data_IF_396267047708
#
_entry.id   IF_396267047708
#
_cell.length_a   1.000
_cell.length_b   1.000
_cell.length_c   1.000
_cell.angle_alpha   90.00
_cell.angle_beta   90.00
_cell.angle_gamma   90.00
#
_symmetry.space_group_name_H-M   'P 1'
#
loop_
_entity.id
_entity.type
_entity.pdbx_description
1 polymer ?
#
# COMPACT_ATOMS: atom_id res chain seq x y z
N UNK A 1 -20.70 -16.01 12.29
CA UNK A 1 -19.78 -15.45 11.36
C UNK A 1 -20.26 -13.88 10.52
N UNK A 2 -19.15 -13.50 10.41
CA UNK A 2 -20.03 -12.44 9.47
C UNK A 2 -19.85 -12.38 8.66
N UNK A 3 -20.44 -11.80 7.79
CA UNK A 3 -20.57 -12.33 6.35
C UNK A 3 -19.21 -11.71 5.45
N UNK A 4 -19.44 -12.60 4.01
CA UNK A 4 -18.15 -12.24 3.06
C UNK A 4 -17.85 -11.20 2.82
N UNK A 5 -16.76 -10.64 3.10
CA UNK A 5 -16.75 -8.56 2.96
C UNK A 5 -17.00 -7.74 3.98
N UNK A 6 -17.70 -8.70 4.93
CA UNK A 6 -17.95 -7.96 5.91
C UNK A 6 -16.81 -6.56 6.74
N UNK A 7 -15.65 -7.76 7.41
CA UNK A 7 -14.78 -7.11 7.88
C UNK A 7 -13.87 -6.21 7.39
N UNK A 8 -13.55 -6.38 5.40
CA UNK A 8 -13.36 -5.67 4.61
C UNK A 8 -13.97 -4.27 4.25
N UNK A 9 -15.59 -4.35 4.39
CA UNK A 9 -15.33 -3.00 4.32
C UNK A 9 -15.95 -2.02 5.62
N UNK A 10 -15.75 -2.84 6.66
CA UNK A 10 -15.73 -2.20 7.88
C UNK A 10 -14.64 -1.37 8.15
N UNK A 11 -13.65 -2.15 7.72
CA UNK A 11 -12.11 -1.52 7.97
C UNK A 11 -11.80 -1.01 6.75
N UNK A 12 -12.70 -0.66 5.55
CA UNK A 12 -12.70 0.48 4.56
C UNK A 12 -12.93 2.05 5.13
N UNK A 13 -14.49 1.62 5.41
CA UNK A 13 -15.39 2.62 5.98
C UNK A 13 -15.02 3.35 7.24
N UNK A 14 -13.84 2.44 8.33
CA UNK A 14 -13.36 3.18 9.52
C UNK A 14 -12.60 3.91 9.70
N UNK A 15 -11.39 4.19 8.13
CA UNK A 15 -10.46 5.13 7.76
C UNK A 15 -10.72 6.44 8.28
N UNK A 16 -11.20 6.98 8.03
CA UNK A 16 -11.49 8.53 8.35
C UNK A 16 -11.91 8.34 10.07
N UNK A 17 -11.81 7.64 11.25
CA UNK A 17 -12.19 7.37 12.52
C UNK A 17 -10.49 7.52 13.03
N UNK A 18 -10.10 6.19 12.14
CA UNK A 18 -8.61 5.44 12.42
C UNK A 18 -7.63 6.92 12.70
N UNK A 19 -7.86 7.31 11.52
CA UNK A 19 -6.62 9.05 10.90
C UNK A 19 -6.96 9.61 11.74
N UNK A 20 -7.88 10.25 12.83
CA UNK A 20 -8.20 10.78 13.61
C UNK A 20 -7.17 10.47 15.06
N UNK A 21 -6.86 9.91 15.08
CA UNK A 21 -6.15 9.39 15.93
C UNK A 21 -4.45 9.55 15.73
N UNK A 22 -4.21 9.43 14.61
CA UNK A 22 -2.50 9.78 13.77
C UNK A 22 -1.69 10.36 14.52
N UNK A 23 -2.61 11.45 14.26
CA UNK A 23 -1.36 12.75 15.02
C UNK A 23 -1.25 12.72 17.02
N UNK A 24 -2.10 12.15 17.59
CA UNK A 24 -1.98 11.96 18.96
C UNK A 24 -0.90 11.22 19.06
N UNK A 25 -1.22 10.00 18.47
CA UNK A 25 -0.16 8.97 18.30
C UNK A 25 1.27 9.16 17.78
N UNK A 26 1.71 9.88 16.99
CA UNK A 26 2.60 10.40 16.51
C UNK A 26 3.20 11.40 17.66
N UNK A 27 2.82 12.07 18.25
CA UNK A 27 2.68 13.71 18.75
C UNK A 27 4.00 13.89 18.48
N UNK A 28 4.94 14.30 19.37
CA UNK A 28 5.66 15.29 18.33
C UNK A 28 6.95 15.13 17.79
N UNK A 29 6.88 13.27 17.57
CA UNK A 29 7.95 12.44 17.02
C UNK A 29 8.53 13.18 15.46
N UNK A 30 9.61 13.14 15.48
CA UNK A 30 10.03 13.21 13.59
C UNK A 30 10.86 12.61 13.69
N UNK A 31 11.00 11.64 11.98
CA UNK A 31 12.67 11.12 11.22
C UNK A 31 13.49 11.99 11.97
N UNK A 32 14.90 10.86 12.28
CA UNK A 32 16.06 11.92 12.39
C UNK A 32 16.51 12.28 11.15
N UNK A 33 17.39 13.53 11.65
CA UNK A 33 18.03 13.84 10.38
C UNK A 33 19.01 13.10 9.88
N UNK A 34 19.24 12.94 8.63
CA UNK A 34 20.16 12.23 8.12
C UNK A 34 19.35 10.71 7.07
N UNK A 35 20.34 9.96 6.54
CA UNK A 35 19.93 9.21 5.95
C UNK A 35 18.84 7.99 6.35
N UNK A 36 17.64 8.41 6.01
CA UNK A 36 16.55 6.93 6.64
C UNK A 36 16.29 6.07 5.34
N UNK A 37 16.24 4.83 5.90
CA UNK A 37 16.10 3.68 4.88
C UNK A 37 14.91 3.26 5.74
N UNK A 38 14.14 2.82 4.75
CA UNK A 38 12.62 2.24 5.02
C UNK A 38 13.08 0.48 4.63
N UNK A 39 11.81 -0.12 5.48
CA UNK A 39 12.12 -1.50 4.63
C UNK A 39 10.68 -2.02 5.53
N UNK A 40 9.94 -3.08 4.84
CA UNK A 40 8.61 -3.73 4.96
C UNK A 40 8.52 -4.99 3.86
N UNK A 41 7.52 -5.86 4.24
CA UNK A 41 6.74 -6.64 3.09
C UNK A 41 5.64 -6.14 3.18
N UNK A 42 5.01 -6.74 1.52
CA UNK A 42 3.92 -7.03 1.50
C UNK A 42 3.14 -5.03 1.36
N UNK A 43 1.89 -4.88 2.01
CA UNK A 43 1.52 -4.04 2.42
C UNK A 43 2.58 -2.93 2.58
N UNK A 44 2.78 -3.14 4.03
CA UNK A 44 4.42 -2.56 4.99
C UNK A 44 5.22 -2.07 4.09
N UNK A 45 5.99 -2.98 2.98
CA UNK A 45 6.98 -2.24 1.82
C UNK A 45 6.04 -1.24 1.06
N UNK A 46 4.91 -1.49 0.75
CA UNK A 46 4.30 -0.22 -0.04
C UNK A 46 3.93 1.08 0.79
N UNK A 47 3.84 0.92 2.08
CA UNK A 47 3.62 2.18 2.56
C UNK A 47 5.00 3.09 2.92
N UNK A 48 5.95 1.60 3.37
CA UNK A 48 7.54 1.81 3.71
C UNK A 48 8.17 2.59 2.23
N UNK A 49 7.74 2.53 1.12
CA UNK A 49 7.79 3.91 0.14
C UNK A 49 7.60 4.73 0.07
N UNK A 50 6.23 5.00 0.41
CA UNK A 50 5.75 6.31 1.10
C UNK A 50 6.76 7.34 1.80
N UNK A 51 6.65 6.29 3.02
CA UNK A 51 7.57 6.86 3.79
C UNK A 51 8.61 7.28 3.28
N UNK A 52 9.36 6.55 2.82
CA UNK A 52 10.89 6.90 2.04
C UNK A 52 10.49 8.49 1.22
N UNK A 53 9.25 8.24 0.14
CA UNK A 53 9.21 9.16 -0.48
C UNK A 53 9.23 10.89 0.00
N UNK A 54 8.43 10.80 1.17
CA UNK A 54 8.24 11.74 2.22
C UNK A 54 9.06 12.12 3.38
N UNK A 55 10.28 11.19 3.35
CA UNK A 55 11.21 11.91 4.02
C UNK A 55 12.41 11.89 3.38
N UNK A 56 12.51 12.29 2.07
CA UNK A 56 13.36 12.03 1.04
C UNK A 56 14.62 10.65 1.45
N UNK A 57 14.29 9.82 1.63
CA UNK A 57 14.61 8.63 1.87
C UNK A 57 14.91 7.60 1.07
N UNK A 58 15.61 6.38 1.41
CA UNK A 58 15.12 5.22 -0.08
C UNK A 58 14.20 3.89 0.91
N UNK A 59 13.39 3.24 -0.39
CA UNK A 59 12.75 1.48 0.82
C UNK A 59 13.75 0.74 0.00
N UNK A 60 13.71 -0.53 0.43
CA UNK A 60 14.49 -1.39 0.32
C UNK A 60 13.53 -2.48 0.90
N UNK A 61 13.08 -3.34 0.43
CA UNK A 61 12.31 -5.13 0.84
C UNK A 61 13.64 -5.44 1.97
N UNK A 62 12.90 -6.24 2.88
CA UNK A 62 13.59 -6.88 4.03
C UNK A 62 14.42 -8.03 3.42
N UNK A 63 14.14 -8.66 2.28
CA UNK A 63 14.92 -9.35 2.09
C UNK A 63 16.44 -8.86 1.43
N UNK A 64 16.35 -8.05 0.60
CA UNK A 64 17.24 -7.50 0.05
C UNK A 64 18.21 -6.62 1.04
N UNK A 65 17.71 -6.05 1.94
CA UNK A 65 18.38 -5.62 3.24
C UNK A 65 18.98 -6.87 4.17
N UNK A 66 18.69 -8.25 4.48
CA UNK A 66 19.26 -9.37 5.00
C UNK A 66 20.45 -9.47 4.03
N UNK A 67 20.48 -9.45 2.69
CA UNK A 67 21.37 -10.21 1.99
C UNK A 67 22.33 -9.13 1.74
N UNK A 68 22.38 -8.05 1.68
CA UNK A 68 23.34 -7.27 1.85
C UNK A 68 23.56 -6.05 2.65
N UNK A 69 24.35 -5.28 3.20
CA UNK A 69 24.39 -4.34 3.88
C UNK A 69 24.43 -3.33 3.74
N UNK A 70 23.53 -2.43 4.20
CA UNK A 70 22.64 -0.98 3.55
C UNK A 70 23.49 -0.34 4.43
N UNK A 71 24.05 0.92 4.39
CA UNK A 71 24.78 2.57 5.43
C UNK A 71 23.15 3.32 5.22
N UNK A 72 22.72 3.17 6.20
CA UNK A 72 21.94 4.39 6.53
C UNK A 72 22.28 5.52 8.03
N UNK A 73 21.90 6.32 8.40
CA UNK A 73 21.69 7.07 9.30
C UNK A 73 20.89 6.20 10.92
N UNK A 74 19.57 5.82 9.99
CA UNK A 74 18.34 5.35 10.74
C UNK A 74 17.77 4.44 9.52
N UNK A 75 17.35 3.31 10.36
CA UNK A 75 16.24 2.15 9.49
C UNK A 75 14.97 2.85 10.78
N UNK A 76 13.83 2.32 9.30
CA UNK A 76 12.05 2.44 9.88
C UNK A 76 11.59 1.22 9.11
N UNK A 77 11.34 0.59 10.07
CA UNK A 77 10.85 -0.93 9.51
C UNK A 77 8.79 -0.50 9.73
N UNK A 78 8.37 -1.39 8.65
CA UNK A 78 7.12 -0.65 8.93
C UNK A 78 6.58 -2.57 9.24
N UNK A 79 5.45 -2.60 10.36
CA UNK A 79 5.28 -3.85 10.04
C UNK A 79 3.93 -3.96 11.02
N UNK A 80 2.75 -4.18 10.45
CA UNK A 80 1.33 -3.75 11.20
C UNK A 80 0.89 -4.69 12.35
N UNK A 81 1.36 -6.26 12.56
CA UNK A 81 0.91 -6.91 13.38
C UNK A 81 2.73 -6.99 14.30
N UNK A 82 3.79 -6.65 13.77
CA UNK A 82 5.01 -6.42 14.23
C UNK A 82 5.82 -7.91 14.62
N UNK A 83 5.06 -9.21 13.64
CA UNK A 83 5.53 -10.72 13.66
C UNK A 83 6.39 -11.21 12.43
N UNK A 84 6.64 -10.64 11.24
CA UNK A 84 6.83 -10.94 10.17
C UNK A 84 8.47 -11.03 10.29
N UNK A 85 8.59 -12.25 10.13
CA UNK A 85 10.39 -12.96 10.54
C UNK A 85 11.15 -12.28 9.51
N UNK A 86 11.13 -11.87 8.31
CA UNK A 86 12.09 -11.16 7.36
C UNK A 86 12.39 -9.71 7.72
N UNK A 87 11.21 -9.51 8.11
CA UNK A 87 11.59 -7.80 8.34
C UNK A 87 12.20 -8.05 10.20
N UNK A 88 12.05 -8.96 10.91
CA UNK A 88 12.63 -8.98 12.10
C UNK A 88 14.34 -9.26 11.88
N UNK A 89 14.20 -10.06 10.87
CA UNK A 89 15.88 -10.46 10.42
C UNK A 89 16.55 -8.91 9.89
N UNK A 90 15.70 -8.22 9.31
CA UNK A 90 15.91 -7.27 8.68
C UNK A 90 16.69 -6.15 9.57
N UNK A 91 15.91 -5.87 10.87
CA UNK A 91 16.20 -4.98 11.47
C UNK A 91 17.76 -5.46 12.75
N UNK A 92 17.54 -6.97 12.41
CA UNK A 92 18.84 -7.38 13.48
C UNK A 92 20.17 -6.98 12.60
N UNK A 93 19.85 -7.57 11.33
CA UNK A 93 20.86 -6.94 10.63
C UNK A 93 21.51 -5.78 9.74
N UNK A 94 20.64 -4.60 10.47
CA UNK A 94 20.77 -3.50 10.55
C UNK A 94 21.88 -3.02 11.22
N UNK A 95 23.18 -2.42 11.11
CA UNK A 95 23.96 -1.69 12.14
C UNK A 95 23.49 -0.30 12.66
N UNK A 96 22.40 0.10 12.93
CA UNK A 96 22.33 1.37 13.32
C UNK A 96 20.69 1.47 14.22
N UNK A 97 20.78 2.46 14.65
CA UNK A 97 19.55 2.64 15.41
C UNK A 97 18.09 2.69 14.30
N UNK A 98 16.95 1.80 14.92
CA UNK A 98 15.79 1.12 14.40
C UNK A 98 14.46 1.97 14.77
N UNK A 99 13.74 2.62 13.85
CA UNK A 99 12.44 2.59 14.61
C UNK A 99 11.05 1.47 13.89
N UNK A 100 9.96 1.58 14.56
CA UNK A 100 9.34 0.26 13.88
C UNK A 100 7.69 1.64 13.88
N UNK A 101 7.02 1.11 12.73
CA UNK A 101 6.02 2.04 12.37
C UNK A 101 5.12 0.63 12.90
N UNK A 102 4.33 0.48 13.50
CA UNK A 102 3.38 -0.37 14.02
C UNK A 102 1.58 -0.20 14.19
N UNK A 103 0.97 -1.21 14.23
CA UNK A 103 -0.51 -1.72 15.21
C UNK A 103 -0.20 -2.33 16.43
N UNK A 104 0.90 -3.16 16.74
CA UNK A 104 1.62 -3.44 17.67
C UNK A 104 2.33 -3.57 18.64
N UNK A 105 2.53 -2.40 19.56
CA UNK A 105 3.49 -1.97 20.87
C UNK A 105 3.78 -3.07 21.10
N UNK A 106 3.29 -4.13 21.50
CA UNK A 106 3.72 -5.08 22.18
C UNK A 106 3.97 -6.35 20.89
N UNK A 107 5.00 -6.48 20.66
CA UNK A 107 5.24 -7.48 19.84
C UNK A 107 6.82 -7.48 19.71
N UNK A 108 7.28 -9.24 18.91
CA UNK A 108 8.33 -9.55 18.91
C UNK A 108 9.56 -8.25 18.06
N UNK A 109 8.78 -7.82 17.11
CA UNK A 109 9.79 -6.97 16.43
C UNK A 109 9.66 -5.41 17.46
N UNK A 110 9.24 -4.69 18.41
CA UNK A 110 8.79 -4.02 18.81
C UNK A 110 9.69 -3.79 20.06
N UNK A 111 10.10 -5.07 20.71
CA UNK A 111 11.17 -5.38 21.98
C UNK A 111 12.67 -5.54 20.64
N UNK A 112 12.76 -5.50 19.93
CA UNK A 112 14.30 -4.95 19.17
C UNK A 112 14.09 -3.53 18.56
N UNK A 113 13.27 -2.93 18.48
CA UNK A 113 13.40 -1.52 17.41
C UNK A 113 13.45 -0.67 19.33
N UNK A 114 15.01 0.54 18.60
CA UNK A 114 15.04 1.16 19.30
C UNK A 114 14.26 2.40 19.53
N UNK A 115 13.31 2.54 18.80
CA UNK A 115 11.60 3.67 18.89
C UNK A 115 10.53 2.75 18.18
N UNK A 116 9.39 2.87 18.59
CA UNK A 116 8.43 2.22 18.50
C UNK A 116 7.12 2.96 18.51
N UNK A 117 6.57 3.47 17.37
CA UNK A 117 5.54 4.04 16.98
C UNK A 117 4.50 3.59 16.56
N UNK A 118 3.35 3.61 17.60
CA UNK A 118 2.06 2.49 17.86
C UNK A 118 1.19 3.63 16.86
N UNK A 119 0.50 3.39 15.68
CA UNK A 119 -0.18 3.97 14.63
C UNK A 119 -1.72 3.70 14.57
N UNK A 120 -1.80 2.47 15.33
CA UNK A 120 -3.27 1.84 14.81
C UNK A 120 -3.43 1.92 16.71
N UNK A 121 -4.82 1.93 17.14
CA UNK A 121 -5.90 1.41 18.13
C UNK A 121 -5.51 0.12 17.97
N UNK A 122 -6.10 -0.46 17.29
CA UNK A 122 -5.97 -1.86 17.14
C UNK A 122 -5.45 -3.05 16.22
N UNK A 123 -5.09 -3.93 16.21
CA UNK A 123 -5.04 -4.97 14.75
C UNK A 123 -6.42 -4.67 13.72
N UNK A 124 -6.05 -4.82 12.80
CA UNK A 124 -7.23 -4.68 11.47
C UNK A 124 -7.76 -6.30 11.29
N UNK A 125 -8.71 -6.49 11.47
CA UNK A 125 -9.48 -8.14 11.52
C UNK A 125 -9.13 -8.56 9.74
N UNK A 126 -9.67 -7.62 9.01
CA UNK A 126 -8.88 -8.07 7.88
C UNK A 126 -8.09 -8.13 7.26
N UNK A 127 -7.72 -9.41 6.36
CA UNK A 127 -6.47 -9.70 6.06
C UNK A 127 -6.30 -8.98 4.85
N UNK A 128 -7.63 -7.93 4.11
CA UNK A 128 -6.99 -7.48 2.97
C UNK A 128 -5.95 -5.77 3.74
N UNK A 129 -5.94 -5.53 4.88
CA UNK A 129 -5.23 -4.67 5.42
C UNK A 129 -5.52 -3.01 4.67
N UNK A 130 -6.44 -2.55 4.58
CA UNK A 130 -6.53 -1.62 3.92
C UNK A 130 -6.84 -0.50 4.94
N UNK A 131 -7.14 0.14 6.21
CA UNK A 131 -7.03 1.14 7.33
C UNK A 131 -5.69 0.84 7.77
N UNK A 132 -5.08 0.18 7.51
CA UNK A 132 -3.58 -0.22 8.73
C UNK A 132 -2.79 0.23 7.45
N UNK A 133 -2.91 0.28 6.80
CA UNK A 133 -2.13 0.72 5.04
C UNK A 133 -2.06 2.01 5.39
N UNK A 134 -3.49 3.02 5.19
CA UNK A 134 -3.42 4.61 4.89
C UNK A 134 -2.86 5.14 6.85
N UNK A 135 -3.18 4.22 7.81
CA UNK A 135 -3.01 5.37 9.14
C UNK A 135 -1.35 4.99 8.69
N UNK A 136 -0.77 4.06 8.60
CA UNK A 136 0.88 3.48 8.49
C UNK A 136 1.37 4.87 7.55
N UNK A 137 0.51 5.23 6.13
CA UNK A 137 0.88 6.27 5.58
C UNK A 137 0.92 7.51 5.97
N UNK A 138 -0.17 8.10 6.87
CA UNK A 138 -0.76 9.06 7.72
C UNK A 138 0.32 9.30 8.54
N UNK A 139 1.44 8.31 9.44
CA UNK A 139 1.78 8.26 10.85
C UNK A 139 3.15 8.83 10.00
N UNK A 140 3.69 8.12 8.52
CA UNK A 140 4.53 8.66 8.12
C UNK A 140 5.27 9.57 7.58
N UNK A 141 4.02 10.60 6.83
CA UNK A 141 3.97 11.91 6.66
C UNK A 141 3.48 12.70 7.88
N UNK A 142 2.75 12.21 9.15
CA UNK A 142 3.31 13.21 10.42
C UNK A 142 4.63 12.90 10.57
N UNK A 143 5.34 12.15 10.92
CA UNK A 143 6.71 11.74 10.97
C UNK A 143 7.77 12.75 10.22
N UNK A 144 7.50 13.20 9.12
CA UNK A 144 8.14 13.65 7.91
C UNK A 144 8.19 15.02 8.09
N UNK A 145 7.19 15.46 8.95
CA UNK A 145 6.81 16.81 8.72
C UNK A 145 5.59 17.42 8.17
N UNK A 146 4.70 16.59 7.71
CA UNK A 146 3.54 16.73 6.92
C UNK A 146 2.42 17.64 7.92
N UNK A 147 1.46 18.00 7.47
CA UNK A 147 -0.03 18.10 8.10
C UNK A 147 -1.07 17.41 7.80
N UNK A 148 -1.38 16.52 8.58
CA UNK A 148 -2.26 15.16 8.11
C UNK A 148 -3.63 15.93 8.91
N UNK A 149 -3.88 16.78 9.45
CA UNK A 149 -5.58 16.95 9.76
C UNK A 149 -6.53 17.15 9.08
N UNK A 150 -6.25 17.60 7.79
CA UNK A 150 -7.38 17.38 6.95
C UNK A 150 -7.80 16.04 6.53
N UNK A 151 -6.83 15.14 6.45
CA UNK A 151 -6.64 13.70 5.90
C UNK A 151 -8.44 12.85 6.45
N UNK A 152 -8.79 13.34 7.43
CA UNK A 152 -10.03 12.12 7.82
C UNK A 152 -11.27 13.09 7.32
N UNK A 153 -11.23 13.84 6.73
CA UNK A 153 -12.30 14.49 6.33
C UNK A 153 -12.03 14.70 4.98
N UNK A 154 -11.42 14.32 4.27
CA UNK A 154 -10.72 13.97 3.03
C UNK A 154 -11.22 12.65 2.15
N UNK A 155 -10.71 11.91 3.34
CA UNK A 155 -11.00 10.45 3.41
C UNK A 155 -12.48 10.08 3.24
N UNK A 156 -13.14 10.11 4.04
CA UNK A 156 -14.60 10.63 4.11
C UNK A 156 -15.36 10.74 3.28
N UNK A 157 -14.96 11.82 2.85
CA UNK A 157 -15.99 13.08 1.13
C UNK A 157 -15.38 11.80 0.06
N UNK A 158 -13.92 11.27 0.00
CA UNK A 158 -13.39 10.44 -0.98
C UNK A 158 -14.45 8.90 -1.28
N UNK A 159 -14.98 8.42 0.27
CA UNK A 159 -15.19 7.23 0.21
C UNK A 159 -16.81 7.66 -0.47
N UNK A 160 -17.56 8.88 -0.60
CA UNK A 160 -18.74 9.07 -1.21
C UNK A 160 -18.85 8.82 -2.72
N UNK A 161 -17.44 9.42 -3.42
CA UNK A 161 -17.28 9.59 -4.42
C UNK A 161 -18.11 8.43 -5.58
N UNK A 162 -18.05 8.33 -6.76
CA UNK A 162 -18.39 7.79 -7.77
C UNK A 162 -17.51 6.37 -7.62
N UNK A 163 -17.89 4.88 -7.52
CA UNK A 163 -16.62 3.74 -7.62
C UNK A 163 -16.52 3.91 -9.09
N UNK A 164 -15.28 3.37 -9.19
CA UNK A 164 -14.76 2.30 -10.40
C UNK A 164 -15.33 1.61 -10.99
N UNK A 165 -15.41 1.44 -12.33
CA UNK A 165 -16.05 0.82 -13.75
C UNK A 165 -16.13 -0.80 -12.98
N UNK A 166 -17.07 -1.71 -12.75
CA UNK A 166 -16.38 -2.99 -12.50
C UNK A 166 -16.29 -3.60 -14.00
N UNK A 167 -15.64 -4.73 -14.25
CA UNK A 167 -15.17 -5.78 -15.44
C UNK A 167 -14.99 -6.97 -14.39
N UNK A 168 -15.74 -7.50 -16.00
CA UNK A 168 -15.23 -8.91 -15.69
C UNK A 168 -13.87 -9.32 -16.12
N UNK A 169 -12.66 -8.93 -16.32
CA UNK A 169 -11.47 -9.35 -16.76
C UNK A 169 -10.93 -9.80 -15.67
N UNK A 170 -10.41 -11.09 -15.98
CA UNK A 170 -9.01 -11.62 -14.66
C UNK A 170 -7.56 -11.12 -14.79
N UNK A 171 -8.10 -10.43 -15.91
CA UNK A 171 -6.19 -9.56 -16.15
C UNK A 171 -6.57 -7.82 -15.80
N UNK A 172 -5.12 -7.67 -15.15
CA UNK A 172 -5.93 -6.24 -14.39
C UNK A 172 -4.36 -5.60 -14.30
N UNK A 173 -4.18 -4.34 -15.12
CA UNK A 173 -2.95 -3.66 -14.87
C UNK A 173 -3.26 -2.36 -14.14
N UNK A 174 -2.09 -1.90 -13.43
CA UNK A 174 -2.34 -0.80 -12.52
C UNK A 174 -0.81 -0.41 -12.87
N UNK A 175 -1.05 1.43 -13.24
CA UNK A 175 0.17 1.89 -13.90
C UNK A 175 0.25 3.06 -12.85
N UNK A 176 1.76 3.41 -12.64
CA UNK A 176 1.49 4.46 -12.05
C UNK A 176 3.31 5.02 -12.15
N UNK A 177 3.66 6.33 -11.73
CA UNK A 177 4.99 6.38 -12.03
C UNK A 177 5.38 7.28 -10.69
N UNK A 178 6.82 7.64 -10.09
CA UNK A 178 6.99 8.62 -9.21
C UNK A 178 6.46 8.02 -8.09
N UNK A 179 5.67 9.25 -7.61
CA UNK A 179 5.05 9.15 -6.20
C UNK A 179 3.98 8.50 -5.73
N UNK A 180 3.20 8.06 -7.61
CA UNK A 180 2.56 6.96 -7.53
C UNK A 180 2.51 5.48 -7.85
N UNK A 181 3.83 5.77 -7.74
CA UNK A 181 4.37 4.19 -8.39
C UNK A 181 3.86 3.33 -7.03
N UNK A 182 4.07 3.70 -5.50
CA UNK A 182 3.61 3.01 -4.80
C UNK A 182 2.38 2.56 -4.11
N UNK A 183 1.45 3.25 -4.84
CA UNK A 183 0.17 3.39 -4.57
C UNK A 183 -0.60 1.83 -5.80
N UNK A 184 0.13 2.35 -7.18
CA UNK A 184 -0.12 1.38 -8.27
C UNK A 184 0.33 -0.11 -7.38
N UNK A 185 1.28 -0.34 -7.13
CA UNK A 185 1.94 -1.92 -5.99
C UNK A 185 0.53 -1.93 -5.23
N UNK A 186 0.63 -1.41 -4.37
CA UNK A 186 -0.31 -1.60 -3.44
C UNK A 186 -1.72 -1.77 -3.69
N UNK A 187 -2.37 -0.95 -4.79
CA UNK A 187 -3.92 -1.35 -5.41
C UNK A 187 -3.65 -2.52 -6.28
N UNK A 188 -2.63 -3.42 -7.23
CA UNK A 188 -2.36 -4.88 -7.69
C UNK A 188 -2.21 -5.66 -6.50
N UNK A 189 -1.94 -5.21 -5.23
CA UNK A 189 -1.50 -6.49 -4.47
C UNK A 189 -3.24 -6.53 -4.00
N UNK A 190 -3.93 -5.52 -3.31
CA UNK A 190 -5.46 -5.19 -3.04
C UNK A 190 -6.44 -5.94 -4.17
N UNK A 191 -5.81 -5.61 -5.28
CA UNK A 191 -7.32 -6.65 -6.28
C UNK A 191 -6.45 -8.05 -6.18
N UNK A 192 -5.36 -8.30 -6.13
CA UNK A 192 -5.34 -9.82 -5.78
C UNK A 192 -5.35 -10.47 -4.43
N UNK A 193 -5.74 -9.71 -3.55
CA UNK A 193 -5.95 -10.65 -2.20
C UNK A 193 -7.31 -10.60 -2.00
N UNK A 194 -8.23 -9.61 -2.49
CA UNK A 194 -9.67 -9.28 -2.23
C UNK A 194 -10.25 -10.06 -3.19
N UNK A 195 -9.96 -10.11 -4.11
CA UNK A 195 -10.69 -10.49 -5.87
C UNK A 195 -10.67 -11.83 -6.41
N UNK A 196 -9.02 -12.23 -6.20
CA UNK A 196 -8.06 -13.12 -6.88
C UNK A 196 -8.33 -12.99 -8.43
N UNK A 197 -8.18 -11.64 -8.95
CA UNK A 197 -7.93 -11.64 -10.14
C UNK A 197 -6.07 -11.46 -10.57
N UNK A 198 -5.42 -11.89 -11.81
CA UNK A 198 -4.30 -11.48 -11.72
C UNK A 198 -3.72 -9.89 -12.03
N UNK A 199 -3.99 -9.07 -11.07
CA UNK A 199 -3.37 -8.05 -11.25
C UNK A 199 -2.06 -7.40 -10.97
N UNK A 200 -1.41 -6.72 -11.46
CA UNK A 200 0.25 -6.41 -12.07
C UNK A 200 0.25 -4.80 -11.72
N UNK A 201 1.25 -4.35 -11.42
CA UNK A 201 1.76 -2.93 -11.42
C UNK A 201 3.08 -3.11 -11.89
N UNK A 202 2.90 -1.97 -13.05
CA UNK A 202 3.84 -1.08 -13.65
C UNK A 202 4.44 -0.39 -13.62
N UNK A 203 5.39 0.13 -13.64
CA UNK A 203 5.97 1.70 -13.47
C UNK A 203 5.96 2.22 -14.72
N UNK A 204 5.43 3.33 -15.02
CA UNK A 204 4.71 3.91 -16.63
C UNK A 204 5.81 3.77 -17.65
N UNK A 205 7.11 4.37 -17.04
CA UNK A 205 8.07 3.64 -18.12
C UNK A 205 8.99 2.47 -18.46
N UNK A 206 8.64 1.37 -17.55
CA UNK A 206 8.62 -0.21 -17.92
C UNK A 206 7.72 -0.29 -18.62
N UNK A 207 6.24 -0.22 -18.61
CA UNK A 207 5.35 -0.57 -19.45
C UNK A 207 5.63 -0.18 -20.69
N UNK A 208 5.90 1.37 -21.06
CA UNK A 208 6.31 1.61 -22.27
C UNK A 208 7.56 0.89 -23.17
N UNK A 209 8.30 0.40 -22.32
CA UNK A 209 9.49 -0.28 -22.79
C UNK A 209 9.89 -1.62 -22.75
N UNK A 210 8.61 -2.22 -23.17
CA UNK A 210 9.05 -3.74 -23.24
C UNK A 210 7.12 -4.41 -22.97
N UNK A 211 7.11 -4.02 -21.61
CA UNK A 211 5.50 -4.46 -21.46
C UNK A 211 4.55 -4.81 -21.99
N UNK A 212 4.17 -3.48 -22.84
CA UNK A 212 3.15 -3.63 -23.89
C UNK A 212 2.91 -4.65 -24.68
N UNK A 213 3.96 -5.24 -25.12
CA UNK A 213 4.06 -6.61 -25.88
C UNK A 213 2.93 -8.19 -25.29
N UNK A 214 2.49 -7.89 -24.04
CA UNK A 214 1.81 -8.73 -23.58
C UNK A 214 0.83 -8.17 -23.03
N UNK A 215 0.05 -7.40 -23.65
CA UNK A 215 -1.28 -6.22 -23.71
C UNK A 215 -2.36 -6.68 -24.70
N UNK A 216 -3.19 -6.90 -24.26
CA UNK A 216 -4.48 -7.04 -25.41
C UNK A 216 -5.93 -6.68 -24.38
N UNK A 217 -6.87 -6.83 -25.56
CA UNK A 217 -7.80 -6.69 -24.72
C UNK A 217 -8.69 -7.14 -23.70
N UNK A 218 -7.95 -8.28 -23.49
CA UNK A 218 -7.99 -9.58 -22.39
C UNK A 218 -7.71 -8.64 -20.93
N UNK A 219 -7.00 -7.52 -21.13
CA UNK A 219 -6.53 -6.55 -20.09
C UNK A 219 -7.46 -5.40 -19.72
N UNK A 220 -7.63 -5.15 -18.32
CA UNK A 220 -8.36 -4.23 -17.96
C UNK A 220 -7.24 -3.40 -17.60
N UNK A 221 -7.06 -1.84 -17.66
CA UNK A 221 -6.32 -0.99 -17.33
C UNK A 221 -6.55 0.33 -16.81
N UNK A 222 -6.12 0.59 -15.49
CA UNK A 222 -5.80 1.74 -14.70
C UNK A 222 -4.23 2.19 -14.57
N UNK A 223 -4.79 3.65 -14.60
CA UNK A 223 -3.41 4.50 -14.98
C UNK A 223 -3.52 5.67 -13.68
N UNK A 224 -2.91 5.56 -13.34
CA UNK A 224 -2.44 6.96 -12.08
C UNK A 224 -2.32 7.95 -12.98
N UNK A 225 -3.03 9.17 -12.78
CA UNK A 225 -2.04 10.28 -13.60
C UNK A 225 -1.40 11.29 -12.64
N UNK A 226 -0.24 11.34 -12.92
CA UNK A 226 1.37 11.45 -12.43
C UNK A 226 1.19 13.38 -12.15
N UNK A 227 2.25 13.49 -11.59
CA UNK A 227 2.64 15.15 -11.70
C UNK A 227 3.91 15.75 -12.71
N UNK A 228 3.36 16.49 -13.37
CA UNK A 228 4.37 17.51 -14.30
C UNK A 228 4.85 16.36 -15.30
N UNK A 229 6.17 16.01 -15.45
CA UNK A 229 6.58 14.72 -16.34
C UNK A 229 6.09 13.01 -15.90
N UNK A 230 5.64 13.19 -15.16
CA UNK A 230 5.15 11.82 -15.03
C UNK A 230 3.59 11.75 -15.58
N UNK A 231 2.76 12.94 -15.45
CA UNK A 231 1.44 12.93 -15.68
C UNK A 231 1.42 12.70 -17.25
N UNK A 232 2.54 13.68 -17.79
CA UNK A 232 2.61 13.21 -19.36
C UNK A 232 2.64 12.02 -19.90
N UNK A 233 3.66 11.17 -19.30
CA UNK A 233 3.66 9.89 -19.67
C UNK A 233 2.61 9.02 -18.85
N UNK A 234 1.98 9.17 -17.98
CA UNK A 234 1.33 8.58 -17.80
C UNK A 234 -0.22 8.29 -18.90
N UNK A 235 -0.59 9.83 -19.38
CA UNK A 235 -1.16 10.12 -20.47
C UNK A 235 -0.92 9.51 -21.91
N UNK A 236 0.42 9.48 -21.95
CA UNK A 236 0.94 8.42 -23.08
C UNK A 236 0.83 7.02 -23.01
N UNK A 237 0.35 6.65 -21.67
CA UNK A 237 0.34 5.17 -21.53
C UNK A 237 -1.03 4.86 -21.79
N UNK A 238 -1.62 5.77 -21.21
CA UNK A 238 -3.57 5.44 -21.43
C UNK A 238 -3.46 5.55 -23.35
N UNK A 239 -2.44 6.72 -24.31
CA UNK A 239 -2.86 6.40 -25.23
C UNK A 239 -2.03 5.10 -26.26
N UNK A 240 -0.82 4.41 -25.73
CA UNK A 240 -0.71 3.50 -26.06
C UNK A 240 -1.50 2.23 -25.48
N UNK A 241 -2.00 1.87 -24.41
CA UNK A 241 -3.19 1.32 -23.71
C UNK A 241 -4.07 0.97 -24.72
N UNK A 242 -4.86 2.16 -24.76
CA UNK A 242 -6.25 2.16 -25.98
C UNK A 242 -5.99 2.09 -27.39
N UNK A 243 -4.68 2.28 -27.90
CA UNK A 243 -4.16 1.61 -29.57
C UNK A 243 -4.00 0.66 -29.58
N UNK A 244 -3.75 -0.67 -28.58
CA UNK A 244 -4.23 -2.16 -28.66
C UNK A 244 -5.15 -2.50 -28.20
N UNK A 245 -6.35 -1.42 -27.68
CA UNK A 245 -7.69 -1.46 -27.57
C UNK A 245 -7.59 -2.48 -26.11
N UNK A 246 -7.14 -2.53 -24.81
CA UNK A 246 -6.94 -2.40 -23.64
C UNK A 246 -8.28 -1.69 -23.33
N UNK A 247 -9.47 -2.24 -22.44
CA UNK A 247 -10.25 -1.04 -21.82
C UNK A 247 -9.17 -0.04 -20.47
N UNK A 248 -9.02 1.03 -20.69
CA UNK A 248 -8.26 1.79 -19.89
C UNK A 248 -8.72 3.27 -19.40
N UNK A 249 -9.19 3.19 -18.01
CA UNK A 249 -9.33 4.28 -17.42
C UNK A 249 -7.91 5.42 -16.49
N UNK A 250 -8.28 6.81 -16.78
CA UNK A 250 -7.24 7.60 -16.27
C UNK A 250 -7.61 7.82 -14.64
N UNK A 251 -7.41 7.31 -13.47
CA UNK A 251 -7.30 8.40 -12.30
C UNK A 251 -6.88 9.85 -12.53
N UNK A 252 -7.93 10.52 -11.82
CA UNK A 252 -7.19 11.90 -11.73
C UNK A 252 -5.67 12.21 -10.82
N UNK A 253 -5.17 13.06 -11.08
CA UNK A 253 -4.03 13.35 -9.75
C UNK A 253 -4.70 13.63 -8.61
N UNK A 254 -4.18 13.47 -7.30
CA UNK A 254 -4.60 13.71 -6.31
C UNK A 254 -3.26 14.58 -5.89
N UNK A 255 -3.40 16.07 -5.25
CA UNK A 255 -2.46 16.58 -4.76
C UNK A 255 -2.69 16.84 -3.16
N UNK A 256 -1.51 17.55 -3.07
CA UNK A 256 -0.40 16.70 -1.57
C UNK A 256 0.38 15.61 -0.95
N UNK A 257 1.07 15.67 -0.46
CA UNK A 257 2.23 15.04 -0.18
C UNK A 257 1.26 13.67 0.81
N UNK A 258 0.75 13.96 1.62
CA UNK A 258 0.08 13.15 2.55
C UNK A 258 -0.73 12.57 1.95
N UNK A 259 -1.62 13.13 1.20
CA UNK A 259 -3.35 13.17 0.22
C UNK A 259 -3.17 12.23 -0.99
N UNK A 260 -1.67 12.19 -1.38
CA UNK A 260 -1.98 11.32 -2.32
C UNK A 260 -2.10 9.97 -2.41
N UNK A 261 -0.85 9.70 -1.34
CA UNK A 261 -1.14 8.39 -1.21
C UNK A 261 -2.30 7.55 -0.96
N UNK A 262 -2.91 8.38 -0.20
CA UNK A 262 -3.98 7.87 0.83
C UNK A 262 -5.50 7.88 0.30
N UNK A 263 -5.48 9.31 -0.78
CA UNK A 263 -6.61 9.34 -1.38
C UNK A 263 -6.54 8.61 -2.98
N UNK A 264 -5.55 8.13 -3.15
CA UNK A 264 -5.26 7.40 -4.53
C UNK A 264 -5.58 5.99 -4.07
N UNK A 265 -5.52 5.68 -3.13
CA UNK A 265 -5.62 4.03 -2.90
C UNK A 265 -6.91 3.51 -2.90
N UNK A 266 -7.91 4.65 -2.12
CA UNK A 266 -9.55 4.48 -1.89
C UNK A 266 -10.08 4.26 -3.35
N UNK A 267 -10.21 4.49 -4.36
CA UNK A 267 -10.53 3.84 -5.64
C UNK A 267 -10.63 2.72 -5.57
N UNK A 268 -9.46 1.66 -5.27
CA UNK A 268 -9.32 0.32 -4.67
C UNK A 268 -10.11 -0.30 -4.24
N UNK A 269 -9.93 0.27 -3.08
CA UNK A 269 -9.84 -0.12 -1.61
C UNK A 269 -11.85 -0.39 -2.22
N UNK A 270 -12.30 0.48 -2.81
CA UNK A 270 -13.80 0.29 -2.97
C UNK A 270 -14.26 -0.60 -3.95
N UNK A 271 -13.21 -0.69 -4.98
CA UNK A 271 -13.32 -1.88 -6.24
C UNK A 271 -12.94 -3.47 -5.98
N UNK A 272 -11.92 -3.23 -4.50
CA UNK A 272 -11.69 -5.07 -3.82
C UNK A 272 -13.24 -5.29 -3.72
N UNK A 273 -14.36 -4.28 -2.96
CA UNK A 273 -15.48 -4.97 -2.31
C UNK A 273 -16.38 -5.05 -3.15
N UNK A 274 -16.78 -4.33 -4.44
CA UNK A 274 -17.19 -4.33 -5.34
C UNK A 274 -17.22 -5.71 -6.56
N UNK A 275 -15.74 -5.79 -6.77
CA UNK A 275 -15.90 -7.02 -7.49
C UNK A 275 -15.72 -8.19 -6.52
N UNK A 276 -15.01 -8.37 -5.60
CA UNK A 276 -15.21 -9.24 -5.09
C UNK A 276 -16.64 -9.90 -4.62
N UNK A 277 -17.47 -8.94 -3.93
CA UNK A 277 -19.03 -9.26 -4.43
C UNK A 277 -19.60 -10.08 -5.67
N UNK A 278 -19.26 -9.29 -6.77
CA UNK A 278 -19.43 -9.77 -7.87
C UNK A 278 -19.08 -11.20 -8.19
N UNK A 279 -17.67 -11.65 -7.76
CA UNK A 279 -17.09 -12.99 -8.01
C UNK A 279 -17.34 -13.93 -6.86
N UNK A 280 -17.97 -13.69 -6.27
CA UNK A 280 -18.94 -14.39 -4.94
C UNK A 280 -17.80 -14.59 -4.38
N UNK A 281 -16.36 -14.20 -4.12
CA UNK A 281 -15.66 -14.17 -2.94
C UNK A 281 -15.40 -13.51 -1.81
N UNK A 282 -14.52 -14.24 -1.04
CA UNK A 282 -14.20 -13.22 0.52
C UNK A 282 -12.94 -12.59 0.58
N UNK A 283 -12.78 -11.15 0.49
CA UNK A 283 -11.71 -10.62 0.81
C UNK A 283 -11.15 -10.54 1.99
N UNK A 284 -11.81 -10.95 3.39
CA UNK A 284 -11.44 -10.95 4.65
C UNK A 284 -10.23 -11.77 4.97
N UNK A 285 -10.10 -13.23 4.28
CA UNK A 285 -10.01 -13.93 4.83
C UNK A 285 -8.35 -14.12 3.58
N UNK A 286 -8.03 -13.49 2.31
CA UNK A 286 -7.40 -13.86 1.29
C UNK A 286 -6.76 -15.42 0.55
N UNK A 287 -7.90 -16.10 1.11
CA UNK A 287 -7.82 -17.82 1.07
C UNK A 287 -7.03 -18.27 2.45
N UNK A 288 -6.79 -17.31 3.53
CA UNK A 288 -5.89 -17.56 4.76
C UNK A 288 -6.19 -19.39 4.74
N UNK A 289 -7.64 -19.77 4.83
CA UNK A 289 -7.81 -20.80 5.37
C UNK A 289 -8.34 -21.93 4.58
N UNK A 290 -8.26 -21.40 2.82
CA UNK A 290 -8.51 -22.34 1.75
C UNK A 290 -7.26 -23.39 1.45
N UNK A 291 -7.57 -24.87 1.30
CA UNK A 291 -6.60 -25.33 0.70
C UNK A 291 -6.41 -25.18 -0.93
N UNK A 292 -5.10 -25.31 -1.64
CA UNK A 292 -4.06 -25.81 -0.94
C UNK A 292 -3.42 -24.20 -0.93
N UNK A 293 -3.70 -23.02 -0.63
CA UNK A 293 -2.87 -22.01 -0.11
C UNK A 293 -3.00 -21.99 1.09
N UNK A 294 -3.59 -22.49 1.82
CA UNK A 294 -2.74 -22.87 3.48
C UNK A 294 -0.97 -23.83 3.44
N UNK A 295 -1.84 -24.95 2.64
CA UNK A 295 -0.61 -25.89 2.89
C UNK A 295 0.74 -24.88 2.31
N UNK A 296 0.55 -24.46 1.04
CA UNK A 296 1.21 -23.40 0.53
C UNK A 296 2.10 -22.27 1.37
N UNK A 297 1.84 -21.63 2.18
CA UNK A 297 2.05 -20.52 3.44
C UNK A 297 2.64 -21.54 4.63
N UNK A 298 1.87 -22.99 4.91
CA UNK A 298 3.27 -23.72 5.63
C UNK A 298 4.52 -24.23 5.15
N UNK A 299 4.51 -24.24 3.73
CA UNK A 299 6.01 -24.33 3.38
C UNK A 299 6.99 -23.48 3.73
N UNK A 300 6.74 -22.62 3.89
CA UNK A 300 8.05 -20.91 4.00
C UNK A 300 7.87 -20.13 5.17
N UNK A 301 6.83 -20.80 6.07
CA UNK A 301 6.80 -20.17 7.67
C UNK A 301 7.23 -21.18 8.47
#
# INVERSE_FOLDING_TARGET
MPKPGEETREAIFAQPEWLRGVQERVGERRFPKGQVLFTGCGTSYHAAQVGAELAGGAAVQALELVLRPWQADVLVAVSHEGTTPLTTEAVRAFDGPSWLVTGAAESPLAELADEVVQVAPELEDSYCHTKSYTVAVAAMAALAGHDIDGLPAAVDAALERPRLELSDHDRWLIVGGGRDWPTAQEAALKLREGTFVAAEAYHTEQLLHGHLAAVDDTVRAIVLDGEARSGERSRDAVKALREIGAPTELLPQVDGPAERPILGILPFHLLVLDLAERRGVNPDRIRWDEEPWKRARDSYE
#
